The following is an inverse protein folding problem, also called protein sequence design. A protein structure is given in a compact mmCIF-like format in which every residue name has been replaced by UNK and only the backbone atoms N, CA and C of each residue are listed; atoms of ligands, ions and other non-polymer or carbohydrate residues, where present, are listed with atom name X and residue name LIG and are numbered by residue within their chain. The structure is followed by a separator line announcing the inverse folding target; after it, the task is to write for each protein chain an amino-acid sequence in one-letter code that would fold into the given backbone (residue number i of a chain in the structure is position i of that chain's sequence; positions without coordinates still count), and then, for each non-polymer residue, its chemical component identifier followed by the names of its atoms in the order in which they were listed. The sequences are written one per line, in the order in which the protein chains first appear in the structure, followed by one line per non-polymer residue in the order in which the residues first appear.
data_IF_012902543161
#
_entry.id   IF_012902543161
#
_cell.length_a   1.000
_cell.length_b   1.000
_cell.length_c   1.000
_cell.angle_alpha   90.00
_cell.angle_beta   90.00
_cell.angle_gamma   90.00
#
_symmetry.space_group_name_H-M   'P 1'
#
loop_
_entity.id
_entity.type
_entity.pdbx_description
1 polymer ?
#
# COMPACT_ATOMS: atom_id res chain seq x y z
N UNK A 1 -48.57 25.57 -15.39
CA UNK A 1 -47.92 26.43 -16.27
C UNK A 1 -46.41 25.78 -17.24
N UNK A 2 -46.27 25.56 -18.07
CA UNK A 2 -45.99 25.12 -19.48
C UNK A 2 -44.15 25.51 -18.68
N UNK A 3 -43.39 23.95 -18.48
CA UNK A 3 -41.76 24.70 -18.18
C UNK A 3 -41.43 23.98 -19.43
N UNK A 4 -39.94 23.95 -19.79
CA UNK A 4 -38.99 23.38 -20.87
C UNK A 4 -38.04 23.52 -20.43
N UNK A 5 -36.93 22.53 -20.10
CA UNK A 5 -35.89 22.42 -19.57
C UNK A 5 -34.80 21.33 -20.82
N UNK A 6 -34.13 22.19 -20.88
CA UNK A 6 -32.86 22.10 -22.35
C UNK A 6 -31.63 22.14 -22.17
N UNK A 7 -30.92 21.16 -22.38
CA UNK A 7 -29.41 21.39 -22.40
C UNK A 7 -28.87 22.72 -23.28
N UNK A 8 -28.03 23.42 -22.66
CA UNK A 8 -27.68 24.13 -23.17
C UNK A 8 -26.00 24.72 -22.87
N UNK A 9 -25.35 23.42 -22.99
CA UNK A 9 -24.31 23.49 -23.20
C UNK A 9 -23.25 23.81 -22.11
N UNK A 10 -22.68 24.60 -20.90
CA UNK A 10 -22.25 24.98 -19.76
C UNK A 10 -23.41 24.94 -18.39
N UNK A 11 -24.60 25.20 -18.89
CA UNK A 11 -25.83 25.77 -18.69
C UNK A 11 -26.99 24.88 -18.47
N UNK A 12 -27.77 24.57 -17.65
CA UNK A 12 -29.40 23.99 -18.26
C UNK A 12 -30.19 25.44 -18.14
N UNK A 13 -31.09 24.98 -19.20
CA UNK A 13 -31.78 26.22 -19.56
C UNK A 13 -33.29 25.76 -19.43
N UNK A 14 -33.93 26.58 -18.27
CA UNK A 14 -34.90 26.34 -17.97
C UNK A 14 -35.88 27.97 -18.23
N UNK A 15 -37.23 27.12 -18.73
CA UNK A 15 -38.52 28.10 -19.39
C UNK A 15 -39.52 28.38 -18.99
N UNK A 16 -39.77 28.84 -18.36
CA UNK A 16 -41.27 28.94 -17.72
C UNK A 16 -42.25 29.97 -18.33
N UNK A 17 -42.96 29.72 -18.83
CA UNK A 17 -43.62 30.99 -20.05
C UNK A 17 -42.89 31.98 -20.55
N UNK A 18 -42.68 32.88 -20.18
CA UNK A 18 -41.87 34.04 -20.55
C UNK A 18 -40.61 34.22 -19.85
N UNK A 19 -40.62 33.31 -18.45
CA UNK A 19 -39.49 33.53 -17.46
C UNK A 19 -37.91 32.58 -18.13
N UNK A 20 -36.98 33.00 -18.58
CA UNK A 20 -35.90 32.53 -18.77
C UNK A 20 -35.03 32.35 -17.41
N UNK A 21 -34.53 31.33 -17.52
CA UNK A 21 -33.26 30.92 -16.88
C UNK A 21 -32.20 30.09 -16.94
N UNK A 22 -31.01 30.49 -17.04
CA UNK A 22 -29.91 29.65 -16.85
C UNK A 22 -28.88 29.43 -16.00
N UNK A 23 -29.02 27.79 -15.81
CA UNK A 23 -28.27 27.44 -14.59
C UNK A 23 -26.92 26.90 -14.81
N UNK A 24 -25.64 27.13 -14.26
CA UNK A 24 -24.71 26.68 -14.55
C UNK A 24 -24.17 25.07 -14.26
N UNK A 25 -23.91 24.32 -14.52
CA UNK A 25 -23.92 23.14 -14.42
C UNK A 25 -23.08 22.45 -13.49
N UNK A 26 -21.57 23.15 -13.51
CA UNK A 26 -20.66 23.24 -12.00
C UNK A 26 -21.97 23.57 -10.64
N UNK A 27 -22.97 24.54 -11.10
CA UNK A 27 -23.15 25.10 -9.55
C UNK A 27 -24.22 23.69 -9.15
N UNK A 28 -24.30 23.03 -10.21
CA UNK A 28 -25.76 21.75 -9.46
C UNK A 28 -24.64 20.59 -8.79
N UNK A 29 -25.19 20.63 -7.33
CA UNK A 29 -24.54 19.81 -6.80
C UNK A 29 -25.61 18.33 -6.61
N UNK A 30 -27.00 18.40 -7.06
CA UNK A 30 -27.78 17.55 -6.58
C UNK A 30 -28.69 17.76 -7.80
N UNK A 31 -29.94 16.66 -8.26
CA UNK A 31 -31.05 16.43 -8.77
C UNK A 31 -31.69 15.22 -8.19
N UNK A 32 -32.45 15.95 -7.33
CA UNK A 32 -33.96 14.87 -6.95
C UNK A 32 -34.96 14.91 -6.48
N UNK A 33 -36.08 13.88 -6.60
CA UNK A 33 -37.57 13.95 -6.35
C UNK A 33 -37.86 13.78 -5.18
N UNK A 34 -38.17 14.97 -4.94
CA UNK A 34 -39.02 15.41 -3.51
C UNK A 34 -40.60 15.10 -3.41
N UNK A 35 -41.23 14.89 -2.65
CA UNK A 35 -42.51 14.68 -2.22
C UNK A 35 -43.35 14.13 -3.63
N UNK A 36 -42.52 13.04 -3.94
CA UNK A 36 -43.25 12.40 -4.90
C UNK A 36 -43.24 12.89 -6.35
N UNK A 37 -43.49 14.10 -6.55
CA UNK A 37 -43.50 14.58 -7.94
C UNK A 37 -43.14 16.01 -7.92
N UNK A 38 -41.93 16.60 -6.72
CA UNK A 38 -40.99 18.02 -7.28
C UNK A 38 -39.64 17.41 -7.60
N UNK A 39 -39.41 17.98 -8.72
CA UNK A 39 -38.07 17.74 -9.06
C UNK A 39 -37.11 19.20 -8.35
N UNK A 40 -36.49 19.02 -7.53
CA UNK A 40 -34.96 20.08 -6.78
C UNK A 40 -33.96 19.59 -7.92
N UNK A 41 -33.68 21.14 -7.64
CA UNK A 41 -32.08 21.45 -8.09
C UNK A 41 -31.87 22.09 -7.24
N UNK A 42 -30.75 21.40 -6.58
CA UNK A 42 -29.57 22.14 -5.49
C UNK A 42 -28.25 22.75 -6.07
N UNK A 43 -28.26 23.79 -6.06
CA UNK A 43 -27.09 25.16 -6.45
C UNK A 43 -26.60 25.66 -5.09
N UNK A 44 -26.33 25.16 -4.14
CA UNK A 44 -25.40 24.91 -2.72
C UNK A 44 -25.89 27.16 -2.24
N UNK A 45 -26.59 27.82 -2.54
CA UNK A 45 -26.80 28.79 -1.97
C UNK A 45 -27.83 29.22 -1.03
N UNK A 46 -28.55 27.44 -0.66
CA UNK A 46 -29.36 26.95 0.82
C UNK A 46 -30.84 27.00 0.20
N UNK A 47 -31.47 26.63 1.10
CA UNK A 47 -32.62 25.79 0.78
C UNK A 47 -33.77 26.99 0.41
N UNK A 48 -33.63 27.82 0.39
CA UNK A 48 -34.36 29.39 -0.40
C UNK A 48 -33.82 29.39 -1.63
N UNK A 49 -33.08 29.45 -2.23
CA UNK A 49 -32.38 29.23 -3.47
C UNK A 49 -32.46 28.01 -4.70
N UNK A 50 -32.55 27.11 -4.32
CA UNK A 50 -32.66 25.54 -4.53
C UNK A 50 -34.27 26.04 -5.61
N UNK A 51 -34.11 24.93 -6.55
CA UNK A 51 -35.10 25.63 -8.00
C UNK A 51 -35.82 24.04 -7.59
N UNK A 52 -37.44 24.58 -7.33
CA UNK A 52 -38.76 23.44 -7.14
C UNK A 52 -39.46 23.23 -8.53
N UNK A 53 -38.99 21.93 -9.13
CA UNK A 53 -40.22 22.38 -10.56
C UNK A 53 -41.51 21.01 -9.79
N UNK A 54 -42.64 21.07 -10.34
CA UNK A 54 -43.58 20.39 -10.47
C UNK A 54 -43.62 19.44 -11.47
N UNK A 55 -43.63 18.36 -11.62
CA UNK A 55 -43.82 17.18 -12.62
C UNK A 55 -44.50 17.59 -14.07
N UNK A 56 -45.83 17.70 -13.54
CA UNK A 56 -46.80 17.78 -14.17
C UNK A 56 -46.57 19.08 -15.10
N UNK A 57 -46.02 20.19 -14.77
CA UNK A 57 -45.57 21.48 -15.31
C UNK A 57 -44.71 21.47 -16.73
N UNK A 58 -44.17 20.15 -16.40
CA UNK A 58 -42.86 19.96 -16.97
C UNK A 58 -43.11 19.29 -18.73
N UNK A 59 -43.12 20.19 -19.55
CA UNK A 59 -43.82 19.60 -21.00
C UNK A 59 -42.62 19.54 -22.12
N UNK A 60 -40.83 19.19 -21.66
CA UNK A 60 -39.81 18.95 -22.40
C UNK A 60 -38.84 19.17 -21.08
N UNK A 61 -38.29 17.82 -21.02
CA UNK A 61 -38.37 16.92 -21.56
C UNK A 61 -39.52 16.18 -21.43
N UNK A 62 -40.31 15.61 -22.35
CA UNK A 62 -41.72 14.70 -21.85
C UNK A 62 -41.14 13.16 -21.33
N UNK A 63 -41.57 12.69 -20.29
CA UNK A 63 -40.92 11.59 -19.57
C UNK A 63 -42.00 10.86 -18.77
N UNK A 64 -41.96 9.71 -18.54
CA UNK A 64 -43.32 8.66 -17.78
C UNK A 64 -44.00 9.21 -16.73
N UNK A 65 -42.56 9.05 -15.86
CA UNK A 65 -42.49 9.87 -14.31
C UNK A 65 -41.27 10.54 -14.04
N UNK A 66 -41.48 11.18 -12.35
CA UNK A 66 -40.65 12.18 -11.95
C UNK A 66 -39.19 11.64 -11.93
N UNK A 67 -38.74 10.50 -11.85
CA UNK A 67 -37.68 9.58 -11.77
C UNK A 67 -37.07 9.49 -12.95
N UNK A 68 -37.58 9.42 -14.42
CA UNK A 68 -36.77 9.29 -15.31
C UNK A 68 -36.86 11.01 -16.06
N UNK A 69 -37.42 12.05 -15.21
CA UNK A 69 -37.00 13.38 -15.40
C UNK A 69 -36.30 13.60 -14.69
N UNK A 70 -35.75 13.26 -13.64
CA UNK A 70 -34.47 13.51 -12.86
C UNK A 70 -33.39 12.93 -13.73
N UNK A 71 -34.14 11.63 -14.02
CA UNK A 71 -32.47 10.87 -15.20
C UNK A 71 -32.26 11.92 -16.48
N UNK A 72 -33.18 12.15 -16.88
CA UNK A 72 -33.06 13.08 -18.46
C UNK A 72 -32.26 14.59 -17.81
N UNK A 73 -32.62 14.84 -16.63
CA UNK A 73 -31.84 16.12 -16.27
C UNK A 73 -30.47 16.30 -16.14
N UNK A 74 -30.19 14.71 -15.43
CA UNK A 74 -28.68 14.37 -14.53
C UNK A 74 -28.02 14.03 -16.18
N UNK A 75 -28.55 13.73 -17.39
CA UNK A 75 -27.68 13.49 -18.38
C UNK A 75 -27.30 14.41 -19.01
N UNK A 76 -28.49 15.47 -18.62
CA UNK A 76 -27.62 17.51 -19.13
C UNK A 76 -26.49 17.62 -18.28
N UNK A 77 -26.10 16.87 -16.70
CA UNK A 77 -24.90 17.68 -16.17
C UNK A 77 -23.48 17.00 -16.64
N UNK A 78 -22.15 17.63 -17.00
CA UNK A 78 -21.25 17.08 -17.59
C UNK A 78 -21.41 15.66 -16.97
N UNK A 79 -21.09 14.39 -17.66
CA UNK A 79 -20.84 13.32 -17.20
C UNK A 79 -19.71 13.07 -16.54
N UNK A 80 -19.38 13.10 -15.27
CA UNK A 80 -17.74 13.01 -14.74
C UNK A 80 -17.42 12.21 -15.65
N UNK A 81 -16.53 12.22 -17.04
CA UNK A 81 -16.03 11.78 -17.53
C UNK A 81 -14.70 11.75 -17.65
N UNK A 82 -13.73 11.24 -16.63
CA UNK A 82 -12.55 11.59 -16.22
C UNK A 82 -12.12 12.43 -15.63
N UNK A 83 -11.97 12.22 -14.33
CA UNK A 83 -10.44 13.62 -13.81
C UNK A 83 -9.89 13.24 -14.36
N UNK A 84 -9.39 13.79 -15.40
CA UNK A 84 -7.82 14.01 -16.23
C UNK A 84 -6.96 13.60 -15.20
N UNK A 85 -6.22 11.85 -14.78
CA UNK A 85 -5.57 11.44 -14.21
C UNK A 85 -5.47 10.51 -13.49
N UNK A 86 -6.89 10.16 -13.49
CA UNK A 86 -7.71 8.94 -12.57
C UNK A 86 -7.15 7.53 -13.35
N UNK A 87 -7.49 6.54 -12.31
CA UNK A 87 -6.95 4.85 -12.88
C UNK A 87 -7.61 4.46 -13.68
N UNK A 88 -6.69 4.42 -14.74
CA UNK A 88 -7.13 3.48 -15.64
C UNK A 88 -6.66 2.38 -15.68
N UNK A 89 -7.56 0.90 -15.94
CA UNK A 89 -7.40 -0.31 -16.17
C UNK A 89 -5.51 -0.47 -16.53
N UNK A 90 -5.40 -0.04 -17.91
CA UNK A 90 -3.63 0.18 -18.20
C UNK A 90 -2.84 0.35 -17.28
N UNK A 91 -3.13 1.53 -16.26
CA UNK A 91 -2.37 2.48 -14.92
C UNK A 91 -1.92 1.20 -13.79
N UNK A 92 -3.23 0.66 -13.98
CA UNK A 92 -3.74 -0.53 -12.68
C UNK A 92 -2.56 -1.50 -12.80
N UNK A 93 -2.65 -2.01 -14.55
CA UNK A 93 -1.95 -3.13 -14.80
C UNK A 93 -0.41 -2.74 -14.31
N UNK A 94 0.46 -1.59 -14.57
CA UNK A 94 1.59 -1.08 -14.77
C UNK A 94 1.77 -1.18 -13.26
N UNK A 95 0.94 -0.63 -12.35
CA UNK A 95 0.93 -0.58 -10.61
C UNK A 95 0.79 -2.49 -10.20
N UNK A 96 0.48 -3.28 -10.62
CA UNK A 96 0.32 -4.63 -10.75
C UNK A 96 1.93 -5.27 -10.86
N UNK A 97 2.42 -4.70 -12.11
CA UNK A 97 3.94 -5.25 -12.62
C UNK A 97 4.73 -5.13 -11.62
N UNK A 98 4.45 -3.46 -10.87
CA UNK A 98 5.67 -2.84 -10.03
C UNK A 98 5.29 -3.43 -8.84
N UNK A 99 4.23 -3.43 -8.25
CA UNK A 99 4.13 -4.38 -6.93
C UNK A 99 4.69 -6.15 -7.10
N UNK A 100 4.70 -6.47 -8.19
CA UNK A 100 4.79 -8.25 -8.60
C UNK A 100 6.78 -8.09 -8.33
N UNK A 101 7.04 -6.78 -8.86
CA UNK A 101 8.52 -6.68 -8.64
C UNK A 101 9.24 -6.53 -7.63
N UNK A 102 8.21 -5.67 -6.67
CA UNK A 102 8.92 -5.67 -5.48
C UNK A 102 8.64 -6.94 -4.25
N UNK A 103 7.39 -7.72 -4.85
CA UNK A 103 7.31 -8.85 -4.38
C UNK A 103 8.55 -9.69 -4.21
N UNK A 104 8.95 -10.00 -5.47
CA UNK A 104 9.85 -10.63 -6.08
C UNK A 104 11.63 -10.45 -4.95
N UNK A 105 11.70 -9.14 -5.28
CA UNK A 105 13.19 -8.32 -3.95
C UNK A 105 12.42 -8.53 -2.83
N UNK A 106 11.45 -8.55 -2.43
CA UNK A 106 11.42 -8.62 -1.01
C UNK A 106 11.58 -10.38 -0.53
N UNK A 107 11.29 -11.19 -1.57
CA UNK A 107 11.71 -12.81 -1.47
C UNK A 107 13.29 -13.01 -1.37
N UNK A 108 13.98 -12.23 -2.39
CA UNK A 108 15.23 -12.32 -2.45
C UNK A 108 16.23 -11.41 -1.44
N UNK A 109 15.50 -10.55 -0.60
CA UNK A 109 15.93 -9.88 0.35
C UNK A 109 15.98 -11.46 1.71
N UNK A 110 14.48 -12.00 2.00
CA UNK A 110 14.60 -13.02 2.74
C UNK A 110 15.01 -14.33 2.16
N UNK A 111 15.44 -14.07 1.43
CA UNK A 111 16.64 -15.29 0.84
C UNK A 111 17.94 -15.47 1.32
N UNK A 112 18.69 -13.92 1.53
CA UNK A 112 19.92 -13.35 1.82
C UNK A 112 19.93 -13.28 3.22
N UNK A 113 18.33 -12.94 4.04
CA UNK A 113 18.46 -13.05 5.25
C UNK A 113 18.43 -14.27 5.85
N UNK A 114 18.11 -15.13 5.86
CA UNK A 114 18.00 -16.87 6.00
C UNK A 114 19.50 -17.24 5.72
N UNK A 115 19.92 -17.04 4.79
CA UNK A 115 21.62 -17.23 4.87
C UNK A 115 22.56 -16.15 5.36
N UNK A 116 22.13 -15.64 6.11
CA UNK A 116 23.44 -14.84 7.10
C UNK A 116 23.36 -15.67 8.34
N UNK A 117 23.78 -16.66 8.59
CA UNK A 117 23.97 -17.21 9.93
C UNK A 117 24.41 -16.27 10.90
N UNK A 118 23.07 -15.85 11.27
CA UNK A 118 23.02 -14.58 12.93
C UNK A 118 23.75 -15.38 14.07
N UNK A 119 24.14 -16.13 14.16
CA UNK A 119 25.42 -16.62 15.31
C UNK A 119 26.83 -16.03 14.68
N UNK A 120 27.23 -15.50 13.65
CA UNK A 120 28.64 -15.03 13.38
C UNK A 120 28.65 -13.46 13.56
N UNK A 121 27.59 -12.83 14.27
CA UNK A 121 27.23 -11.47 14.57
C UNK A 121 27.71 -11.65 15.82
N UNK A 122 27.56 -12.43 16.41
CA UNK A 122 27.61 -12.27 18.35
C UNK A 122 29.37 -12.52 18.53
N UNK A 123 29.48 -11.62 19.41
CA UNK A 123 30.64 -11.85 20.07
C UNK A 123 31.05 -12.89 20.57
N UNK A 124 32.33 -13.43 20.73
CA UNK A 124 32.70 -14.72 21.67
C UNK A 124 32.17 -14.60 23.09
N UNK A 125 31.59 -15.34 23.34
CA UNK A 125 31.24 -15.37 24.92
C UNK A 125 32.21 -16.17 25.65
N UNK A 126 33.34 -16.66 25.31
CA UNK A 126 34.51 -16.85 26.09
C UNK A 126 35.61 -16.90 24.92
N UNK A 127 36.96 -16.52 25.62
CA UNK A 127 37.91 -15.90 24.95
C UNK A 127 38.83 -16.99 25.80
N UNK A 128 40.32 -17.62 25.56
CA UNK A 128 40.88 -18.83 25.94
C UNK A 128 41.90 -17.99 25.61
N UNK A 129 42.90 -17.72 25.94
CA UNK A 129 44.44 -17.70 25.85
C UNK A 129 45.02 -18.92 25.73
N UNK A 130 44.57 -20.06 24.97
CA UNK A 130 45.17 -21.27 25.36
C UNK A 130 46.78 -22.08 25.33
N UNK A 131 47.66 -20.62 25.13
CA UNK A 131 48.93 -20.94 24.92
C UNK A 131 49.49 -19.78 24.01
N UNK A 132 50.95 -19.72 24.02
CA UNK A 132 52.23 -19.13 23.80
C UNK A 132 51.46 -19.47 21.88
N UNK A 133 51.04 -18.17 21.18
CA UNK A 133 50.53 -17.84 19.99
C UNK A 133 49.01 -18.74 19.69
N UNK A 134 48.47 -19.09 20.80
CA UNK A 134 47.28 -19.47 20.08
C UNK A 134 45.87 -18.75 21.16
N UNK A 135 44.89 -18.30 20.62
CA UNK A 135 43.70 -17.94 21.10
C UNK A 135 42.15 -18.74 20.50
N UNK A 136 41.58 -19.57 21.55
CA UNK A 136 40.74 -19.78 21.43
C UNK A 136 39.01 -18.86 21.36
N UNK A 137 37.80 -19.06 20.66
CA UNK A 137 37.18 -17.90 20.68
C UNK A 137 35.62 -19.12 20.37
N UNK A 138 35.15 -18.61 21.81
CA UNK A 138 33.87 -19.55 21.98
C UNK A 138 32.50 -18.79 21.46
N UNK A 139 31.76 -19.18 20.48
CA UNK A 139 30.07 -18.90 20.45
C UNK A 139 29.35 -19.77 20.75
N UNK A 140 28.67 -18.92 21.57
CA UNK A 140 27.24 -19.78 21.96
C UNK A 140 25.84 -18.65 22.81
N UNK A 141 24.82 -19.39 22.71
CA UNK A 141 23.83 -18.52 23.55
C UNK A 141 24.43 -18.33 25.22
N UNK A 142 24.04 -16.76 25.42
CA UNK A 142 24.45 -16.49 26.58
C UNK A 142 23.64 -17.47 27.79
N UNK A 143 24.74 -17.79 28.43
CA UNK A 143 24.23 -18.89 29.65
C UNK A 143 24.60 -20.54 29.34
N UNK A 144 24.87 -20.99 28.06
CA UNK A 144 25.25 -22.18 27.67
C UNK A 144 26.58 -22.55 28.99
N UNK A 145 26.25 -23.58 29.21
CA UNK A 145 26.84 -24.79 29.87
C UNK A 145 28.11 -24.96 28.99
N UNK A 146 29.49 -24.61 29.55
CA UNK A 146 30.81 -25.21 28.55
C UNK A 146 31.33 -26.66 28.48
N UNK A 147 30.11 -27.31 29.12
CA UNK A 147 30.14 -28.68 28.86
C UNK A 147 28.64 -29.07 27.96
N UNK A 148 28.04 -28.51 27.52
CA UNK A 148 27.16 -28.62 26.23
C UNK A 148 27.69 -28.43 25.07
N UNK A 149 26.99 -29.80 24.31
CA UNK A 149 27.35 -29.67 22.65
C UNK A 149 27.07 -28.43 22.06
N UNK A 150 26.87 -27.21 22.02
CA UNK A 150 26.27 -26.26 21.62
C UNK A 150 27.39 -25.26 21.36
N UNK A 151 28.76 -24.96 21.55
CA UNK A 151 29.46 -24.10 21.16
C UNK A 151 29.73 -24.11 19.34
N UNK A 152 29.99 -23.02 18.97
CA UNK A 152 31.21 -22.93 17.64
C UNK A 152 32.39 -22.55 18.07
N UNK A 153 33.09 -23.06 17.74
CA UNK A 153 34.66 -22.47 18.14
C UNK A 153 36.02 -22.38 16.82
N UNK A 154 36.68 -21.25 17.00
CA UNK A 154 37.11 -20.44 16.58
C UNK A 154 38.65 -20.82 17.09
N UNK A 155 39.68 -20.86 16.17
CA UNK A 155 41.04 -21.52 16.95
C UNK A 155 41.80 -19.79 15.86
N UNK A 156 42.43 -19.23 16.87
CA UNK A 156 43.49 -18.12 16.09
C UNK A 156 44.85 -18.78 16.92
N UNK A 157 45.76 -19.19 15.60
CA UNK A 157 47.10 -19.59 15.86
C UNK A 157 47.79 -18.53 15.12
N UNK A 158 49.42 -17.75 15.73
CA UNK A 158 49.97 -17.41 14.88
C UNK A 158 51.11 -18.25 14.54
N UNK A 159 51.61 -17.57 13.08
CA UNK A 159 52.42 -18.84 12.30
C UNK A 159 53.36 -17.43 12.08
N UNK A 160 54.73 -17.04 12.73
CA UNK A 160 55.12 -15.69 12.26
C UNK A 160 54.43 -14.58 12.59
N UNK A 161 54.35 -14.14 11.44
CA UNK A 161 53.98 -12.45 11.60
C UNK A 161 52.31 -12.48 11.33
N UNK A 162 51.61 -13.43 11.01
CA UNK A 162 49.66 -14.00 10.28
C UNK A 162 49.72 -14.69 11.52
N UNK A 163 48.52 -13.99 11.72
CA UNK A 163 47.16 -15.20 12.42
C UNK A 163 46.65 -15.72 11.59
N UNK A 164 46.74 -17.03 11.63
CA UNK A 164 45.43 -18.14 11.14
C UNK A 164 44.02 -18.52 11.62
N UNK A 165 43.45 -18.38 11.31
CA UNK A 165 41.92 -18.39 11.77
C UNK A 165 41.19 -20.00 11.18
N UNK A 166 41.12 -20.66 12.20
CA UNK A 166 40.52 -22.08 12.10
C UNK A 166 38.91 -22.32 12.81
N UNK A 167 38.22 -22.97 12.35
CA UNK A 167 37.20 -23.56 13.21
C UNK A 167 36.88 -24.89 13.37
N UNK A 168 36.39 -25.64 14.50
CA UNK A 168 36.50 -26.71 15.25
C UNK A 168 35.76 -27.32 13.87
N UNK A 169 36.25 -29.06 13.41
CA UNK A 169 35.73 -29.63 12.07
C UNK A 169 35.48 -28.78 11.11
N UNK A 170 36.27 -27.87 10.92
CA UNK A 170 35.72 -27.21 9.08
C UNK A 170 35.12 -26.26 8.93
N UNK A 171 33.53 -26.09 10.07
CA UNK A 171 32.72 -25.46 9.70
C UNK A 171 32.13 -24.51 11.16
N UNK A 172 31.11 -23.55 11.55
CA UNK A 172 30.83 -22.75 12.40
C UNK A 172 29.55 -23.23 13.16
N UNK A 173 29.19 -24.60 12.94
CA UNK A 173 28.45 -25.80 13.61
C UNK A 173 28.33 -25.49 15.31
N UNK A 174 27.18 -25.23 15.85
CA UNK A 174 26.96 -24.93 17.18
C UNK A 174 27.06 -26.63 17.83
N UNK A 175 28.02 -27.78 17.29
CA UNK A 175 27.86 -29.01 18.03
C UNK A 175 29.31 -29.06 18.42
N UNK A 176 30.17 -28.27 19.30
CA UNK A 176 31.18 -28.62 19.59
C UNK A 176 31.04 -28.04 21.40
N UNK A 177 31.87 -29.59 22.53
CA UNK A 177 31.77 -28.46 23.85
C UNK A 177 33.37 -28.01 24.01
N UNK A 178 33.42 -26.66 24.84
CA UNK A 178 34.29 -25.60 24.86
C UNK A 178 35.42 -26.44 25.32
N UNK A 179 34.77 -27.24 26.52
CA UNK A 179 35.82 -27.99 27.57
C UNK A 179 36.76 -28.70 26.54
N UNK A 180 36.34 -29.31 25.40
CA UNK A 180 37.72 -29.85 24.75
C UNK A 180 38.00 -29.07 23.53
N UNK A 181 38.27 -27.83 23.72
CA UNK A 181 38.65 -26.72 22.68
C UNK A 181 39.61 -27.34 22.27
N UNK A 182 40.79 -27.53 22.54
CA UNK A 182 42.69 -27.86 22.65
C UNK A 182 42.01 -29.19 21.65
N UNK A 183 41.18 -29.96 21.82
CA UNK A 183 41.74 -31.45 21.73
C UNK A 183 40.57 -31.54 20.00
N UNK A 184 39.58 -30.42 19.41
CA UNK A 184 38.87 -30.66 18.22
C UNK A 184 40.04 -30.47 17.42
N UNK A 185 39.73 -30.83 15.96
CA UNK A 185 40.26 -30.54 14.93
C UNK A 185 39.86 -29.11 14.24
N UNK A 186 41.02 -28.72 13.63
CA UNK A 186 40.55 -27.03 13.27
C UNK A 186 41.47 -27.00 11.53
N UNK A 187 40.08 -26.73 10.75
CA UNK A 187 40.64 -26.70 9.23
C UNK A 187 40.28 -25.53 8.80
#
# INVERSE_FOLDING_TARGET
MDTSITDNGASIKLTIGALVRNIIKSQIVEVAVIKTNIIKIDIRMGALYNIYIPFSDVINPITANPEALRDAIIAFLPTVTGIAGGATEAKQALEIEVLNAMKTELLNMKGLLIGMDYKILDEPLLIDEGGVKVIYKGYAVIGTLISDATWAIQKIERQGEINITSWANGNKNFENLWEQREALTYK
#
